data_IF_636439292341
#
_entry.id   IF_636439292341
#
_cell.length_a   1.000
_cell.length_b   1.000
_cell.length_c   1.000
_cell.angle_alpha   90.00
_cell.angle_beta   90.00
_cell.angle_gamma   90.00
#
_symmetry.space_group_name_H-M   'P 1'
#
loop_
_entity.id
_entity.type
_entity.pdbx_description
1 polymer ?
#
# COMPACT_ATOMS: atom_id res chain seq x y z
N UNK A 1 30.71 57.69 48.85
CA UNK A 1 29.23 56.66 48.20
C UNK A 1 30.24 55.81 47.47
N UNK A 2 29.70 54.38 47.73
CA UNK A 2 30.83 53.01 47.27
C UNK A 2 29.22 52.85 46.20
N UNK A 3 29.97 52.83 45.36
CA UNK A 3 28.97 51.87 44.18
C UNK A 3 28.63 50.55 44.39
N UNK A 4 27.57 49.63 44.77
CA UNK A 4 27.50 48.44 44.78
C UNK A 4 27.55 47.74 43.32
N UNK A 5 28.82 46.49 43.35
CA UNK A 5 28.37 45.93 42.04
C UNK A 5 27.28 45.53 41.74
N UNK A 6 26.65 45.51 40.65
CA UNK A 6 25.68 44.54 39.66
C UNK A 6 26.24 43.52 39.51
N UNK A 7 25.53 42.54 40.41
CA UNK A 7 25.81 41.31 40.69
C UNK A 7 25.20 40.67 39.07
N UNK A 8 25.86 40.16 38.65
CA UNK A 8 25.30 39.38 37.21
C UNK A 8 24.56 38.25 37.40
N UNK A 9 23.20 37.90 36.91
CA UNK A 9 22.41 36.79 37.57
C UNK A 9 23.64 35.63 36.96
N UNK A 10 23.68 35.12 37.95
CA UNK A 10 24.55 33.30 38.07
C UNK A 10 23.46 32.34 37.59
N UNK A 11 23.85 32.05 36.80
CA UNK A 11 22.50 30.57 35.83
C UNK A 11 22.93 29.60 36.75
N UNK A 12 22.74 29.38 37.94
CA UNK A 12 22.72 28.25 39.05
C UNK A 12 21.50 27.46 38.43
N UNK A 13 22.02 26.39 37.55
CA UNK A 13 20.76 25.08 37.16
C UNK A 13 20.62 24.80 35.78
N UNK A 14 21.81 25.20 35.06
CA UNK A 14 21.95 24.89 33.63
C UNK A 14 22.56 23.49 33.84
N UNK A 15 22.47 22.48 33.35
CA UNK A 15 23.33 21.38 33.56
C UNK A 15 24.56 21.14 32.59
N UNK A 16 25.56 20.69 33.11
CA UNK A 16 26.84 21.08 32.70
C UNK A 16 27.53 19.91 31.34
N UNK A 17 26.13 19.53 30.78
CA UNK A 17 26.03 18.65 29.61
C UNK A 17 25.27 19.29 28.22
N UNK A 18 25.92 20.05 27.37
CA UNK A 18 25.37 20.57 26.11
C UNK A 18 25.48 19.24 25.76
N UNK A 19 24.09 18.63 25.37
CA UNK A 19 23.60 17.63 24.24
C UNK A 19 24.01 18.37 23.09
N UNK A 20 24.72 18.10 21.94
CA UNK A 20 24.66 18.37 21.00
C UNK A 20 23.31 17.25 20.26
N UNK A 21 22.06 18.57 20.26
CA UNK A 21 21.31 17.21 18.92
C UNK A 21 21.61 17.01 17.34
N UNK A 22 20.83 16.45 17.02
CA UNK A 22 20.29 16.32 15.59
C UNK A 22 21.88 15.83 15.20
N UNK A 23 21.16 14.17 14.22
CA UNK A 23 21.96 13.69 12.93
C UNK A 23 23.24 12.66 13.73
N UNK A 24 24.09 12.82 13.90
CA UNK A 24 25.59 11.91 14.58
C UNK A 24 25.02 10.74 14.62
N UNK A 25 24.41 10.82 16.08
CA UNK A 25 23.69 9.42 16.68
C UNK A 25 23.16 8.47 16.24
N UNK A 26 23.05 8.46 15.27
CA UNK A 26 21.96 7.61 14.75
C UNK A 26 22.63 7.53 13.51
N UNK A 27 23.61 8.49 12.64
CA UNK A 27 23.91 8.06 11.19
C UNK A 27 25.20 7.25 11.44
N UNK A 28 25.97 7.55 12.15
CA UNK A 28 27.07 6.40 12.55
C UNK A 28 26.88 4.58 12.97
N UNK A 29 25.98 4.75 13.74
CA UNK A 29 25.51 2.95 13.67
C UNK A 29 25.08 2.75 12.43
N UNK A 30 23.79 3.31 11.82
CA UNK A 30 23.44 2.74 11.11
C UNK A 30 24.08 2.54 9.63
N UNK A 31 25.21 3.52 9.24
CA UNK A 31 26.41 3.44 8.34
C UNK A 31 27.23 2.48 8.66
N UNK A 32 27.58 1.43 9.80
CA UNK A 32 28.36 0.42 10.29
C UNK A 32 27.60 -0.88 10.25
N UNK A 33 26.08 -0.24 10.34
CA UNK A 33 25.36 -1.98 9.92
C UNK A 33 25.03 -1.92 8.63
N UNK A 34 24.62 -0.67 7.46
CA UNK A 34 24.74 -1.20 6.13
C UNK A 34 26.17 -1.60 5.62
N UNK A 35 27.39 -1.43 5.87
CA UNK A 35 28.44 -1.56 5.47
C UNK A 35 28.15 -3.13 6.37
N UNK A 36 28.43 -3.73 7.38
CA UNK A 36 28.06 -5.06 8.22
C UNK A 36 27.45 -6.09 7.40
N UNK A 37 26.19 -5.76 6.73
CA UNK A 37 24.92 -6.10 6.04
C UNK A 37 25.76 -6.09 4.61
N UNK A 38 26.89 -5.56 3.78
CA UNK A 38 27.28 -5.90 2.22
C UNK A 38 26.02 -4.39 1.82
N UNK A 39 25.38 -3.67 2.03
CA UNK A 39 24.49 -2.42 1.45
C UNK A 39 25.34 -1.60 0.81
N UNK A 40 26.10 -1.18 2.05
CA UNK A 40 27.48 -0.21 1.13
C UNK A 40 28.50 -1.05 0.38
N UNK A 41 28.82 -0.38 -1.24
CA UNK A 41 29.99 -1.63 -1.61
C UNK A 41 30.74 -0.42 -1.99
N UNK A 42 32.38 -0.92 -1.91
CA UNK A 42 33.26 -0.05 -2.85
C UNK A 42 32.90 1.12 -3.85
N UNK A 43 32.07 1.03 -4.64
CA UNK A 43 31.38 1.84 -5.73
C UNK A 43 31.03 3.05 -4.85
N UNK A 44 30.10 2.87 -3.61
CA UNK A 44 29.93 3.89 -2.75
C UNK A 44 30.64 4.82 -1.79
N UNK A 45 31.63 4.38 -1.89
CA UNK A 45 32.73 4.99 -1.12
C UNK A 45 34.03 5.73 -2.01
N UNK A 46 34.07 5.03 -3.49
CA UNK A 46 34.82 5.73 -4.59
C UNK A 46 35.20 7.17 -4.59
N UNK A 47 34.09 7.96 -4.15
CA UNK A 47 34.17 9.08 -3.80
C UNK A 47 34.16 9.78 -2.39
N UNK A 48 35.31 10.53 -1.53
CA UNK A 48 34.90 10.88 -0.06
C UNK A 48 33.24 11.30 0.21
N UNK A 49 32.47 10.51 1.13
CA UNK A 49 31.01 11.26 0.91
C UNK A 49 31.34 12.27 2.20
N UNK A 50 30.34 13.58 2.01
CA UNK A 50 30.14 14.47 2.66
C UNK A 50 30.03 14.68 3.92
N UNK A 51 29.00 13.11 4.74
CA UNK A 51 28.41 12.67 5.51
C UNK A 51 28.12 11.10 6.03
N UNK A 52 28.33 10.14 6.98
CA UNK A 52 27.88 9.26 6.93
C UNK A 52 26.43 9.51 6.38
N UNK A 53 25.56 10.17 7.16
CA UNK A 53 23.90 9.95 6.64
C UNK A 53 24.11 10.19 5.07
N UNK A 54 24.75 10.58 4.18
CA UNK A 54 24.79 10.86 3.00
C UNK A 54 25.10 9.57 2.02
N UNK A 55 26.12 8.67 2.62
CA UNK A 55 26.82 7.92 2.41
C UNK A 55 25.74 6.71 2.41
N UNK A 56 24.98 6.61 3.62
CA UNK A 56 23.54 5.60 3.66
C UNK A 56 22.41 5.83 2.65
N UNK A 57 22.28 7.29 2.61
CA UNK A 57 21.14 7.75 2.04
C UNK A 57 21.66 7.16 -0.18
N UNK A 58 22.46 7.69 -0.20
CA UNK A 58 23.74 7.03 -1.37
C UNK A 58 23.42 5.59 -1.67
N UNK A 59 24.03 4.79 -0.78
CA UNK A 59 24.00 3.07 -1.01
C UNK A 59 22.47 2.66 -1.20
N UNK A 60 21.32 2.99 0.42
CA UNK A 60 20.47 2.75 -0.02
C UNK A 60 19.44 3.55 -1.37
N UNK A 61 19.77 4.24 -1.92
CA UNK A 61 19.25 4.76 -3.46
C UNK A 61 19.70 4.00 -3.99
N UNK A 62 21.08 3.52 -4.24
CA UNK A 62 21.43 2.46 -5.24
C UNK A 62 20.53 1.50 -5.42
N UNK A 63 20.63 0.78 -4.49
CA UNK A 63 19.77 -0.58 -3.61
C UNK A 63 18.25 -0.54 -4.13
N UNK A 64 18.01 0.84 -3.49
CA UNK A 64 16.35 0.63 -3.90
C UNK A 64 16.07 0.76 -5.13
N UNK A 65 16.74 1.66 -5.62
CA UNK A 65 16.86 1.38 -7.46
C UNK A 65 17.25 0.45 -8.37
N UNK A 66 17.55 -0.54 -7.30
CA UNK A 66 17.99 -1.93 -8.29
C UNK A 66 17.05 -3.13 -7.73
N UNK A 67 15.93 -2.33 -6.88
CA UNK A 67 14.70 -3.59 -6.33
C UNK A 67 13.55 -2.94 -7.49
N UNK A 68 13.25 -1.45 -7.41
CA UNK A 68 12.28 -1.39 -7.82
C UNK A 68 12.35 -0.67 -9.14
N UNK A 69 13.19 -0.19 -9.87
CA UNK A 69 13.57 0.38 -11.07
C UNK A 69 12.77 -0.30 -12.27
N UNK A 70 12.39 -1.46 -11.99
CA UNK A 70 11.13 -2.29 -13.07
C UNK A 70 9.76 -2.22 -13.16
N UNK A 71 9.67 -1.71 -11.64
CA UNK A 71 8.03 -0.98 -11.58
C UNK A 71 7.76 -0.08 -12.21
N UNK A 72 6.86 -0.18 -12.85
CA UNK A 72 6.18 1.42 -13.69
C UNK A 72 4.52 1.42 -13.03
N UNK A 73 3.78 0.85 -12.10
CA UNK A 73 2.54 1.17 -11.76
C UNK A 73 2.56 1.06 -9.94
N UNK A 74 3.91 0.36 -9.74
CA UNK A 74 3.45 0.90 -8.01
C UNK A 74 4.94 1.72 -7.67
N UNK A 75 4.35 2.79 -7.19
CA UNK A 75 5.03 3.74 -6.46
C UNK A 75 5.51 3.37 -4.80
N UNK A 76 7.08 2.88 -4.73
CA UNK A 76 6.81 2.43 -3.77
C UNK A 76 8.60 3.36 -3.22
N UNK A 77 8.08 4.40 -2.07
CA UNK A 77 9.26 5.28 -1.55
C UNK A 77 9.41 5.08 -0.24
N UNK A 78 10.91 4.69 -0.15
CA UNK A 78 11.43 3.73 1.47
C UNK A 78 11.25 5.14 2.02
N UNK A 79 12.06 5.13 2.98
CA UNK A 79 11.89 5.88 4.09
C UNK A 79 12.88 5.10 5.17
N UNK A 80 13.74 5.54 5.99
CA UNK A 80 14.66 4.86 7.22
C UNK A 80 14.31 6.01 8.26
N UNK A 81 13.52 5.54 9.46
CA UNK A 81 13.64 6.42 10.68
C UNK A 81 13.96 5.89 11.85
N UNK A 82 14.60 6.34 12.94
CA UNK A 82 14.78 5.81 14.43
C UNK A 82 13.45 5.84 15.09
N UNK A 83 13.01 6.93 14.78
CA UNK A 83 11.38 7.25 16.18
C UNK A 83 10.25 6.75 15.02
N UNK A 84 9.27 6.03 15.95
CA UNK A 84 8.35 5.60 15.53
C UNK A 84 7.79 6.95 15.26
N UNK A 85 6.40 6.64 14.13
CA UNK A 85 5.26 8.01 14.29
C UNK A 85 4.71 7.89 15.42
N UNK A 86 4.28 9.50 15.63
CA UNK A 86 3.64 10.25 16.65
C UNK A 86 2.36 9.93 16.06
N UNK A 87 1.07 9.34 16.67
CA UNK A 87 -0.38 9.26 16.61
C UNK A 87 -0.44 10.84 16.92
N UNK A 88 -1.39 11.28 15.82
CA UNK A 88 -2.48 12.94 16.15
C UNK A 88 -2.64 12.93 17.36
N UNK A 89 -2.69 12.47 18.34
CA UNK A 89 -3.65 12.23 19.63
C UNK A 89 -3.05 12.42 20.73
N UNK A 90 -1.53 12.55 20.89
CA UNK A 90 -0.94 13.45 22.29
C UNK A 90 -0.45 12.17 23.29
N UNK A 91 -1.11 11.15 22.98
CA UNK A 91 -0.35 9.53 23.50
C UNK A 91 1.20 9.75 22.97
N UNK A 92 2.11 9.84 24.03
CA UNK A 92 3.28 9.17 24.27
C UNK A 92 3.71 8.16 24.13
N UNK A 93 4.23 7.58 22.85
CA UNK A 93 5.21 6.21 22.94
C UNK A 93 6.21 6.98 23.00
N UNK A 94 7.16 6.64 23.75
CA UNK A 94 8.53 6.74 24.17
C UNK A 94 8.81 6.80 22.79
N UNK A 95 9.48 7.95 22.47
CA UNK A 95 11.39 7.70 21.42
C UNK A 95 11.42 6.43 21.40
N UNK A 96 11.24 5.22 20.17
CA UNK A 96 11.91 4.44 19.69
C UNK A 96 13.81 4.48 20.14
N UNK A 97 14.06 5.68 19.39
CA UNK A 97 15.64 6.39 20.21
C UNK A 97 15.60 5.97 21.97
N UNK A 98 15.42 6.61 22.62
CA UNK A 98 15.41 6.21 24.07
C UNK A 98 15.07 5.07 24.68
N UNK A 99 14.19 4.15 24.19
CA UNK A 99 13.39 3.07 24.57
C UNK A 99 14.30 2.27 23.82
N UNK A 100 14.42 2.05 22.28
CA UNK A 100 15.24 1.06 22.10
C UNK A 100 16.27 1.71 20.76
N UNK A 101 17.61 2.27 20.42
CA UNK A 101 18.17 2.83 19.93
C UNK A 101 18.77 2.16 18.85
N UNK A 102 18.65 0.29 18.87
CA UNK A 102 19.05 -0.61 17.81
C UNK A 102 17.92 -0.74 16.67
N UNK A 103 16.22 -0.34 16.95
CA UNK A 103 15.48 -0.17 16.25
C UNK A 103 15.32 0.73 15.05
N UNK A 104 14.62 0.01 14.25
CA UNK A 104 14.67 1.25 13.21
C UNK A 104 13.26 0.93 12.34
N UNK A 105 12.75 2.00 11.55
CA UNK A 105 11.19 1.47 10.77
C UNK A 105 11.96 1.97 9.38
N UNK A 106 11.50 0.80 8.70
CA UNK A 106 11.79 0.79 7.28
C UNK A 106 10.00 1.25 6.87
N UNK A 107 9.83 2.15 6.59
CA UNK A 107 8.69 2.72 5.55
C UNK A 107 8.72 2.68 4.23
N UNK A 108 7.07 2.39 3.85
CA UNK A 108 6.96 2.51 2.51
C UNK A 108 5.92 3.20 2.33
N UNK A 109 6.16 4.61 0.76
CA UNK A 109 5.16 5.36 0.91
C UNK A 109 4.74 5.70 -0.59
N UNK A 110 4.38 6.44 -1.37
CA UNK A 110 4.54 7.23 -2.52
C UNK A 110 4.99 8.17 -2.15
N UNK A 111 5.08 8.84 -3.39
CA UNK A 111 6.18 10.21 -3.30
C UNK A 111 5.38 10.92 -3.17
N UNK A 112 4.28 11.15 -3.62
CA UNK A 112 3.23 12.42 -3.42
C UNK A 112 2.58 12.57 -2.58
N UNK A 113 2.34 11.51 -1.27
CA UNK A 113 1.85 11.61 0.23
C UNK A 113 0.36 10.36 -0.42
N UNK A 114 -0.48 10.10 0.46
CA UNK A 114 -1.85 9.47 0.95
C UNK A 114 -2.26 9.25 -0.91
N UNK A 115 -3.01 8.42 -0.90
CA UNK A 115 -3.63 8.63 -2.59
C UNK A 115 -3.09 9.17 -3.79
N UNK A 116 -2.02 9.41 -3.92
CA UNK A 116 -1.14 9.46 -5.14
C UNK A 116 -0.89 8.85 -6.10
N UNK A 117 -1.11 7.37 -5.60
CA UNK A 117 -0.57 6.49 -6.63
C UNK A 117 -1.48 6.00 -8.10
N UNK A 118 -0.55 5.18 -8.96
CA UNK A 118 -1.59 4.72 -9.91
C UNK A 118 -2.93 4.11 -9.45
N UNK A 119 -3.65 4.61 -10.51
CA UNK A 119 -5.01 3.52 -10.79
C UNK A 119 -5.09 2.68 -11.78
N UNK A 120 -6.32 1.54 -11.77
CA UNK A 120 -6.20 0.84 -12.82
C UNK A 120 -7.48 0.08 -12.64
N UNK A 121 -8.38 0.49 -14.18
CA UNK A 121 -9.85 -0.21 -13.89
C UNK A 121 -9.68 -1.42 -14.92
N UNK A 122 -9.79 -2.26 -13.89
CA UNK A 122 -9.97 -3.67 -14.35
C UNK A 122 -11.39 -4.43 -14.54
N UNK A 123 -12.46 -3.72 -14.69
CA UNK A 123 -14.15 -4.28 -14.32
C UNK A 123 -14.32 -4.92 -15.98
N UNK A 124 -14.08 -3.73 -17.13
CA UNK A 124 -14.55 -3.98 -18.39
C UNK A 124 -13.93 -5.96 -18.50
N UNK A 125 -12.46 -5.89 -18.82
CA UNK A 125 -11.97 -6.90 -19.15
C UNK A 125 -11.88 -8.16 -18.42
N UNK A 126 -12.21 -7.72 -17.06
CA UNK A 126 -12.47 -9.25 -15.96
C UNK A 126 -14.52 -9.26 -16.10
N UNK A 127 -14.84 -8.58 -16.85
CA UNK A 127 -16.63 -8.79 -17.52
C UNK A 127 -16.42 -9.94 -18.99
N UNK A 128 -15.45 -9.07 -19.44
CA UNK A 128 -14.86 -10.17 -21.00
C UNK A 128 -14.58 -11.18 -20.38
N UNK A 129 -13.67 -11.80 -19.81
CA UNK A 129 -13.09 -12.83 -18.83
C UNK A 129 -14.45 -13.56 -18.62
N UNK A 130 -15.11 -13.67 -17.83
CA UNK A 130 -16.47 -14.17 -17.11
C UNK A 130 -17.66 -13.92 -18.56
N UNK A 131 -17.57 -13.47 -19.46
CA UNK A 131 -18.46 -13.82 -20.54
C UNK A 131 -17.94 -15.07 -21.58
N UNK A 132 -16.63 -14.95 -21.62
CA UNK A 132 -15.95 -16.12 -22.00
C UNK A 132 -16.49 -17.76 -21.23
N UNK A 133 -16.72 -17.40 -20.34
CA UNK A 133 -16.69 -18.84 -19.36
C UNK A 133 -16.93 -18.19 -17.74
N UNK A 134 -18.51 -18.49 -17.24
CA UNK A 134 -19.09 -18.69 -16.07
C UNK A 134 -17.91 -18.94 -15.15
N UNK A 135 -17.31 -17.86 -14.02
CA UNK A 135 -16.30 -18.39 -13.18
C UNK A 135 -14.40 -17.79 -13.66
N UNK A 136 -14.49 -17.16 -14.96
CA UNK A 136 -13.03 -17.43 -15.49
C UNK A 136 -12.92 -16.01 -14.49
N UNK A 137 -13.21 -14.89 -15.14
CA UNK A 137 -13.24 -13.56 -14.46
C UNK A 137 -12.58 -13.42 -13.06
N UNK A 138 -13.84 -14.28 -12.10
CA UNK A 138 -13.79 -14.29 -10.84
C UNK A 138 -12.53 -15.25 -10.07
N UNK A 139 -12.03 -16.31 -11.04
CA UNK A 139 -11.06 -16.81 -10.95
C UNK A 139 -9.32 -16.01 -11.13
N UNK A 140 -9.83 -14.96 -11.93
CA UNK A 140 -8.27 -14.34 -12.16
C UNK A 140 -8.32 -13.52 -11.46
N UNK A 141 -9.24 -12.59 -10.78
CA UNK A 141 -9.78 -11.67 -9.91
C UNK A 141 -9.08 -12.20 -8.60
N UNK A 142 -9.15 -13.45 -7.69
CA UNK A 142 -9.38 -13.83 -6.92
C UNK A 142 -7.72 -14.31 -6.82
N UNK A 143 -7.34 -14.80 -7.79
CA UNK A 143 -5.91 -15.05 -7.75
C UNK A 143 -4.90 -14.15 -7.63
N UNK A 144 -5.25 -12.99 -8.25
CA UNK A 144 -4.94 -11.59 -8.28
C UNK A 144 -4.65 -11.20 -6.59
N UNK A 145 -5.64 -11.41 -6.46
CA UNK A 145 -6.36 -10.16 -5.04
C UNK A 145 -5.17 -11.44 -4.04
N UNK A 146 -4.46 -12.76 -4.06
CA UNK A 146 -3.93 -13.17 -3.55
C UNK A 146 -2.52 -12.70 -3.40
N UNK A 147 -2.22 -12.18 -4.75
CA UNK A 147 -0.72 -11.76 -4.92
C UNK A 147 -0.87 -10.63 -4.41
N UNK A 148 -1.61 -9.64 -4.80
CA UNK A 148 -1.47 -8.43 -4.09
C UNK A 148 -1.92 -7.77 -2.84
N UNK A 149 -2.44 -8.79 -1.69
CA UNK A 149 -2.70 -9.07 -0.20
C UNK A 149 -0.39 -9.06 0.27
N UNK A 150 0.18 -9.31 -0.90
CA UNK A 150 1.29 -9.98 -0.43
C UNK A 150 2.44 -8.56 -0.73
N UNK A 151 1.61 -7.18 -1.35
CA UNK A 151 2.53 -6.31 -1.40
C UNK A 151 2.11 -5.09 -0.70
N UNK A 152 2.65 -3.91 -0.44
CA UNK A 152 2.52 -2.49 0.23
C UNK A 152 1.38 -2.47 0.19
N UNK A 153 0.28 -2.03 0.98
CA UNK A 153 -1.01 -1.61 1.17
C UNK A 153 -1.63 -1.20 -0.52
N UNK A 154 -2.40 -2.12 -1.22
CA UNK A 154 -3.06 -2.10 -2.40
C UNK A 154 -4.96 -2.21 -2.23
N UNK A 155 -4.79 -1.08 -2.78
CA UNK A 155 -6.45 -0.82 -2.58
C UNK A 155 -7.23 -1.55 -3.49
N UNK A 156 -7.57 -3.11 -3.61
CA UNK A 156 -8.52 -3.50 -4.51
C UNK A 156 -9.77 -3.23 -4.23
N UNK A 157 -10.80 -3.84 -5.15
CA UNK A 157 -12.15 -3.34 -4.89
C UNK A 157 -12.73 -3.79 -3.70
N UNK A 158 -12.42 -4.74 -3.57
CA UNK A 158 -12.89 -5.78 -1.96
C UNK A 158 -12.41 -4.78 -0.94
N UNK A 159 -11.19 -4.20 -0.66
CA UNK A 159 -10.47 -3.48 0.31
C UNK A 159 -11.46 -1.94 0.03
N UNK A 160 -12.08 -1.26 -1.04
CA UNK A 160 -12.40 -0.16 -1.78
C UNK A 160 -14.17 -0.46 -0.99
N UNK A 161 -14.95 -1.44 -1.29
CA UNK A 161 -16.11 -1.39 -0.40
C UNK A 161 -16.07 -2.04 0.90
N UNK A 162 -15.21 -2.68 1.78
CA UNK A 162 -14.76 -2.51 3.32
C UNK A 162 -14.90 -1.11 3.81
N UNK A 163 -13.90 -0.22 2.75
CA UNK A 163 -13.97 1.56 3.30
C UNK A 163 -15.04 2.17 3.10
N UNK A 164 -15.80 1.96 1.95
CA UNK A 164 -17.77 1.92 1.94
C UNK A 164 -18.12 1.99 3.06
N UNK A 165 -18.00 0.20 3.38
CA UNK A 165 -18.66 0.33 4.86
C UNK A 165 -18.31 0.82 6.06
N UNK A 166 -16.90 0.82 6.34
CA UNK A 166 -16.23 1.49 7.13
C UNK A 166 -16.66 2.59 7.55
N UNK A 167 -16.77 3.42 6.32
CA UNK A 167 -16.83 5.21 6.10
C UNK A 167 -18.47 5.29 6.44
N UNK A 168 -19.32 4.79 5.59
CA UNK A 168 -21.11 5.18 5.18
C UNK A 168 -21.48 4.33 6.08
N UNK A 169 -21.22 2.85 6.46
CA UNK A 169 -21.71 1.93 7.55
C UNK A 169 -21.54 1.74 8.42
N UNK A 170 -20.61 2.95 9.68
CA UNK A 170 -19.41 2.66 10.78
C UNK A 170 -19.18 0.71 10.98
N UNK A 171 -18.58 0.57 9.79
CA UNK A 171 -18.63 -0.84 9.96
C UNK A 171 -18.95 -1.98 9.77
N UNK A 172 -20.62 -1.99 9.45
CA UNK A 172 -21.68 -2.56 9.24
C UNK A 172 -21.27 -3.01 7.93
N UNK A 173 -21.50 -4.52 7.45
CA UNK A 173 -21.29 -4.51 6.05
C UNK A 173 -22.81 -5.64 5.30
N UNK A 174 -23.79 -4.90 6.45
CA UNK A 174 -25.27 -5.93 5.44
C UNK A 174 -26.24 -4.25 5.46
N UNK A 175 -26.65 -4.19 4.68
CA UNK A 175 -27.63 -3.01 4.19
C UNK A 175 -28.46 -2.68 5.14
N UNK A 176 -29.16 -3.71 5.73
CA UNK A 176 -30.16 -4.04 6.14
C UNK A 176 -29.97 -3.51 7.91
N UNK A 177 -29.14 -3.92 8.04
CA UNK A 177 -28.54 -3.85 9.51
C UNK A 177 -27.63 -2.51 9.96
N UNK A 178 -27.18 -1.84 8.50
CA UNK A 178 -26.82 -0.71 8.64
C UNK A 178 -27.90 0.29 8.22
N UNK A 179 -29.11 0.03 7.61
CA UNK A 179 -30.43 0.94 7.67
C UNK A 179 -30.69 1.30 9.02
N UNK A 180 -31.19 -0.28 9.63
CA UNK A 180 -31.54 -0.36 10.97
C UNK A 180 -30.90 0.42 12.26
N UNK A 181 -29.66 0.37 12.17
CA UNK A 181 -28.76 1.65 13.13
C UNK A 181 -29.08 2.98 12.68
N UNK A 182 -28.94 3.12 11.55
CA UNK A 182 -29.12 4.45 10.79
C UNK A 182 -30.37 5.12 10.95
N UNK A 183 -31.59 4.33 11.13
CA UNK A 183 -32.90 4.77 11.78
C UNK A 183 -32.88 5.42 12.98
N UNK A 184 -32.38 4.41 13.79
CA UNK A 184 -32.51 4.62 15.20
C UNK A 184 -31.14 5.80 15.41
N UNK A 185 -30.32 5.94 14.90
CA UNK A 185 -28.80 7.07 15.03
C UNK A 185 -30.18 8.54 14.59
N UNK A 186 -30.73 9.11 12.97
CA UNK A 186 -31.04 9.72 13.15
C UNK A 186 -32.75 9.86 13.68
N UNK A 187 -33.10 9.07 14.07
CA UNK A 187 -34.46 8.72 14.73
C UNK A 187 -36.14 9.20 13.54
N UNK A 188 -35.45 8.51 12.56
CA UNK A 188 -36.44 8.79 11.28
C UNK A 188 -37.32 7.28 11.85
N UNK A 189 -38.13 7.31 10.89
CA UNK A 189 -39.21 6.32 11.13
C UNK A 189 -39.46 5.62 9.97
N UNK A 190 -38.92 5.29 8.55
CA UNK A 190 -38.67 4.81 7.73
C UNK A 190 -37.68 4.79 6.68
N UNK A 191 -36.94 3.97 6.01
CA UNK A 191 -36.36 3.70 4.91
C UNK A 191 -36.40 4.99 4.02
N UNK A 192 -37.32 5.15 3.31
CA UNK A 192 -37.56 6.40 2.33
C UNK A 192 -37.07 7.69 3.28
N UNK A 193 -37.85 8.30 4.45
CA UNK A 193 -37.50 8.94 5.27
C UNK A 193 -35.82 9.15 5.18
N UNK A 194 -34.91 7.95 5.43
CA UNK A 194 -33.73 8.31 6.03
C UNK A 194 -33.29 8.90 4.49
N UNK A 195 -33.59 7.96 3.75
CA UNK A 195 -32.85 8.53 2.10
C UNK A 195 -33.18 9.76 1.96
N UNK A 196 -34.08 10.36 1.97
CA UNK A 196 -34.49 11.55 1.75
C UNK A 196 -34.25 12.49 2.11
N UNK A 197 -33.83 12.42 3.76
CA UNK A 197 -33.12 12.95 4.87
C UNK A 197 -32.04 13.59 4.97
N UNK A 198 -31.57 12.15 4.88
CA UNK A 198 -30.21 12.35 5.12
C UNK A 198 -29.21 11.71 3.77
N UNK A 199 -28.17 11.67 4.01
CA UNK A 199 -26.80 11.42 2.47
C UNK A 199 -26.34 9.64 3.19
N UNK A 200 -27.29 9.17 3.22
CA UNK A 200 -27.45 8.00 3.32
C UNK A 200 -26.96 7.02 2.04
N UNK A 201 -25.60 6.00 2.31
CA UNK A 201 -25.19 5.55 1.01
C UNK A 201 -25.79 4.26 1.00
N UNK A 202 -26.03 3.72 -0.04
CA UNK A 202 -26.72 2.42 -0.07
C UNK A 202 -25.93 1.37 -1.29
N UNK A 203 -26.38 0.03 -1.30
CA UNK A 203 -25.34 -0.58 -1.78
C UNK A 203 -25.11 -0.64 -3.26
N UNK A 204 -26.21 -0.29 -3.65
CA UNK A 204 -26.75 0.05 -5.06
C UNK A 204 -25.44 1.17 -5.60
N UNK A 205 -25.23 1.92 -4.81
CA UNK A 205 -24.40 3.01 -5.11
C UNK A 205 -22.69 2.51 -4.60
N UNK A 206 -22.87 1.85 -3.58
CA UNK A 206 -21.56 1.55 -3.64
C UNK A 206 -21.00 0.81 -4.65
N UNK A 207 -21.79 -0.63 -4.60
CA UNK A 207 -21.37 -1.32 -5.95
C UNK A 207 -21.59 -0.76 -7.29
N UNK A 208 -22.49 0.51 -7.38
CA UNK A 208 -22.80 0.71 -9.12
C UNK A 208 -23.11 -0.46 -10.15
N UNK A 209 -22.08 -0.81 -11.21
CA UNK A 209 -22.33 -1.81 -12.41
C UNK A 209 -21.07 -3.00 -11.60
N UNK A 210 -20.55 -2.85 -10.41
CA UNK A 210 -19.63 -3.82 -9.61
C UNK A 210 -20.62 -5.11 -9.90
N UNK A 211 -20.23 -6.47 -9.73
CA UNK A 211 -21.21 -7.73 -9.61
C UNK A 211 -21.20 -7.85 -8.29
N UNK A 212 -21.78 -8.50 -7.41
CA UNK A 212 -21.69 -8.86 -5.60
C UNK A 212 -20.47 -9.35 -5.43
N UNK A 213 -20.15 -10.32 -6.15
CA UNK A 213 -19.12 -11.76 -6.08
C UNK A 213 -17.83 -10.51 -6.23
N UNK A 214 -17.43 -9.29 -6.62
CA UNK A 214 -15.97 -8.70 -6.64
C UNK A 214 -15.43 -8.24 -5.44
N UNK A 215 -16.55 -8.23 -4.32
CA UNK A 215 -16.05 -8.39 -2.74
C UNK A 215 -15.00 -9.61 -2.64
N UNK A 216 -15.75 -10.62 -2.89
CA UNK A 216 -15.56 -12.01 -2.30
C UNK A 216 -14.92 -12.78 -3.77
N UNK A 217 -14.40 -12.80 -4.45
CA UNK A 217 -13.86 -13.40 -5.87
C UNK A 217 -13.48 -14.82 -5.45
N UNK A 218 -14.02 -15.93 -5.96
CA UNK A 218 -13.88 -17.40 -6.00
C UNK A 218 -13.12 -18.49 -7.22
N UNK A 219 -12.38 -18.84 -6.85
CA UNK A 219 -11.64 -19.59 -7.78
C UNK A 219 -12.30 -20.83 -7.97
N UNK A 220 -13.83 -20.22 -9.31
CA UNK A 220 -14.90 -21.36 -9.75
C UNK A 220 -13.84 -22.38 -10.81
N UNK A 221 -13.11 -22.43 -11.11
CA UNK A 221 -12.26 -22.99 -12.69
C UNK A 221 -11.25 -23.19 -11.76
N UNK A 222 -10.86 -24.50 -12.69
CA UNK A 222 -9.45 -25.02 -12.06
C UNK A 222 -8.84 -24.45 -13.51
N UNK A 223 -7.52 -24.67 -13.32
CA UNK A 223 -6.25 -23.99 -14.68
C UNK A 223 -6.75 -25.20 -16.03
N UNK A 224 -6.99 -26.17 -15.95
CA UNK A 224 -7.26 -27.14 -17.21
C UNK A 224 -8.80 -26.74 -18.06
N UNK A 225 -9.64 -26.23 -17.25
CA UNK A 225 -11.15 -24.86 -17.67
C UNK A 225 -10.87 -23.90 -18.24
N UNK A 226 -9.50 -23.00 -17.39
CA UNK A 226 -9.35 -21.48 -18.00
C UNK A 226 -9.02 -21.90 -19.30
N UNK A 227 -7.66 -22.75 -19.49
CA UNK A 227 -6.89 -23.08 -20.55
C UNK A 227 -8.01 -23.34 -21.82
N UNK A 228 -9.04 -24.12 -21.44
CA UNK A 228 -9.93 -23.94 -22.38
C UNK A 228 -10.69 -23.52 -22.93
N UNK A 229 -11.53 -22.39 -21.88
CA UNK A 229 -11.85 -20.81 -22.27
C UNK A 229 -11.35 -19.87 -22.45
N UNK A 230 -10.19 -20.05 -22.56
CA UNK A 230 -9.05 -18.74 -23.05
C UNK A 230 -8.41 -19.38 -24.93
N UNK A 231 -8.53 -20.83 -25.41
CA UNK A 231 -7.96 -21.24 -26.41
C UNK A 231 -8.57 -20.27 -28.02
N UNK A 232 -10.14 -19.88 -27.85
CA UNK A 232 -10.48 -19.08 -28.66
C UNK A 232 -10.40 -17.30 -28.71
N UNK A 233 -9.71 -16.71 -28.03
CA UNK A 233 -9.64 -15.97 -27.75
C UNK A 233 -8.17 -14.95 -27.17
N UNK A 234 -7.63 -14.55 -27.66
CA UNK A 234 -5.66 -14.43 -27.82
C UNK A 234 -5.74 -13.54 -26.45
N UNK A 235 -7.00 -12.32 -25.96
CA UNK A 235 -6.60 -11.68 -25.00
C UNK A 235 -6.26 -12.49 -23.55
N UNK A 236 -7.47 -13.61 -24.03
CA UNK A 236 -7.81 -14.15 -22.36
C UNK A 236 -6.59 -15.12 -22.32
N UNK A 237 -5.84 -15.18 -23.62
CA UNK A 237 -4.82 -16.40 -23.51
C UNK A 237 -3.39 -15.59 -22.67
N UNK A 238 -3.38 -14.53 -23.23
CA UNK A 238 -2.87 -13.69 -22.42
C UNK A 238 -2.52 -13.29 -21.74
N UNK A 239 -3.94 -12.82 -21.05
CA UNK A 239 -4.15 -13.03 -19.20
C UNK A 239 -3.81 -14.05 -18.31
N UNK A 240 -3.84 -15.18 -18.85
CA UNK A 240 -3.98 -16.60 -18.41
C UNK A 240 -2.33 -17.13 -18.00
N UNK A 241 -1.47 -16.33 -19.27
CA UNK A 241 -0.02 -16.50 -19.50
C UNK A 241 0.80 -15.66 -18.44
N UNK A 242 0.22 -14.55 -18.00
CA UNK A 242 0.71 -13.40 -16.86
C UNK A 242 0.47 -14.05 -15.99
N UNK A 243 -0.92 -14.86 -15.16
CA UNK A 243 -1.33 -15.17 -13.99
C UNK A 243 -0.14 -16.55 -14.16
N UNK A 244 0.03 -17.14 -14.69
CA UNK A 244 1.09 -18.30 -14.66
C UNK A 244 2.47 -18.05 -14.07
N UNK A 245 2.94 -17.06 -14.82
CA UNK A 245 4.54 -15.80 -15.03
C UNK A 245 3.99 -15.67 -13.02
N UNK A 246 3.11 -15.15 -12.68
CA UNK A 246 2.79 -14.74 -11.24
C UNK A 246 2.98 -15.59 -10.53
N UNK A 247 1.97 -16.82 -10.90
CA UNK A 247 2.52 -17.79 -10.57
C UNK A 247 3.17 -18.50 -10.09
N UNK A 248 4.23 -18.46 -10.88
CA UNK A 248 5.88 -19.26 -11.34
C UNK A 248 6.70 -18.25 -9.67
N UNK A 249 6.76 -16.66 -10.05
CA UNK A 249 7.52 -16.20 -9.48
C UNK A 249 6.85 -16.14 -7.01
N UNK A 250 5.65 -16.31 -7.43
CA UNK A 250 4.94 -16.89 -5.96
C UNK A 250 5.71 -17.77 -5.61
N UNK A 251 5.73 -18.81 -6.46
CA UNK A 251 6.10 -20.34 -6.28
C UNK A 251 7.78 -20.78 -5.69
N UNK A 252 8.36 -19.16 -6.18
CA UNK A 252 10.20 -19.90 -6.75
C UNK A 252 11.35 -18.84 -6.35
N UNK A 253 9.96 -17.58 -6.16
CA UNK A 253 11.22 -16.66 -5.83
C UNK A 253 11.18 -15.91 -4.26
N UNK A 254 10.62 -16.70 -3.72
CA UNK A 254 10.59 -16.17 -1.93
C UNK A 254 11.50 -16.38 -0.98
N UNK A 255 11.99 -15.75 0.00
CA UNK A 255 10.97 -15.39 0.87
C UNK A 255 10.68 -14.13 0.25
N UNK A 256 9.29 -13.48 0.44
CA UNK A 256 9.11 -12.22 0.42
C UNK A 256 8.94 -11.86 1.57
N UNK A 257 9.07 -10.23 1.67
CA UNK A 257 8.75 -9.31 2.83
C UNK A 257 7.51 -9.26 3.47
N UNK A 258 7.48 -9.35 4.69
CA UNK A 258 5.66 -9.31 5.45
C UNK A 258 6.23 -7.69 5.69
N UNK A 259 4.75 -7.30 5.13
CA UNK A 259 3.83 -6.12 4.96
C UNK A 259 3.10 -6.10 5.67
N UNK A 260 2.74 -6.90 6.06
CA UNK A 260 1.29 -7.18 7.40
C UNK A 260 1.41 -5.84 8.55
N UNK A 261 2.89 -5.37 8.57
CA UNK A 261 2.75 -4.08 9.38
C UNK A 261 1.86 -4.43 11.02
N UNK A 262 2.16 -5.29 11.53
CA UNK A 262 1.55 -5.86 13.05
C UNK A 262 2.07 -4.64 13.86
N UNK A 263 3.41 -4.24 14.01
CA UNK A 263 3.59 -3.01 14.83
C UNK A 263 3.52 -1.50 15.04
N UNK A 264 2.86 -1.14 13.69
CA UNK A 264 2.08 -0.01 13.15
C UNK A 264 1.71 1.21 14.59
N UNK A 265 0.79 0.00 15.21
CA UNK A 265 0.05 0.87 16.19
C UNK A 265 -1.10 1.64 15.68
N UNK A 266 -1.57 1.32 14.14
CA UNK A 266 -2.47 2.68 13.77
C UNK A 266 -3.05 2.03 12.51
N UNK A 267 -3.70 2.74 11.74
CA UNK A 267 -4.25 2.43 10.45
C UNK A 267 -3.14 2.89 9.36
N UNK A 268 -2.87 2.12 8.72
CA UNK A 268 -2.22 2.19 7.13
C UNK A 268 -3.13 3.34 6.10
N UNK A 269 -3.03 4.35 5.56
CA UNK A 269 -3.51 5.00 4.76
C UNK A 269 -2.96 5.49 3.23
N UNK A 270 -1.48 4.92 3.08
CA UNK A 270 -1.21 5.43 1.59
C UNK A 270 -0.90 4.35 0.83
N UNK A 271 -2.37 4.41 0.18
CA UNK A 271 -1.97 3.43 -1.28
C UNK A 271 -1.13 3.13 -2.05
N UNK A 272 -0.53 2.38 -2.47
CA UNK A 272 0.16 2.09 -3.59
C UNK A 272 -0.02 1.98 -4.71
N UNK A 273 -1.13 1.44 -4.79
CA UNK A 273 -1.76 1.37 -5.90
C UNK A 273 -3.83 1.17 -5.48
N UNK A 274 -4.37 1.67 -6.90
CA UNK A 274 -6.04 1.48 -6.46
C UNK A 274 -6.41 0.55 -7.38
N UNK A 275 -6.93 -0.54 -7.33
CA UNK A 275 -7.88 -0.92 -8.32
C UNK A 275 -9.66 -0.46 -8.50
N UNK A 276 -9.70 -0.17 -9.99
CA UNK A 276 -10.85 0.15 -9.96
C UNK A 276 -12.07 -0.51 -11.02
N UNK A 277 -12.83 -0.59 -10.92
CA UNK A 277 -13.74 -1.50 -11.42
C UNK A 277 -14.37 -0.48 -12.90
N UNK A 278 -14.53 0.49 -13.00
CA UNK A 278 -14.77 1.54 -13.74
C UNK A 278 -14.25 3.15 -13.73
N UNK A 279 -14.03 3.74 -14.90
CA UNK A 279 -13.68 5.59 -14.38
C UNK A 279 -14.40 5.97 -13.50
N UNK A 280 -15.66 5.63 -13.78
CA UNK A 280 -17.16 6.36 -13.02
C UNK A 280 -17.59 5.41 -12.22
N UNK A 281 -16.87 4.65 -11.57
CA UNK A 281 -17.35 3.26 -9.99
C UNK A 281 -17.33 4.79 -8.66
N UNK A 282 -18.16 4.32 -8.01
CA UNK A 282 -18.10 4.50 -6.65
C UNK A 282 -16.48 4.79 -6.01
N UNK A 283 -15.47 4.14 -6.36
CA UNK A 283 -14.68 3.89 -5.05
C UNK A 283 -13.82 4.93 -5.36
N UNK A 284 -13.79 5.89 -6.39
CA UNK A 284 -12.90 7.45 -6.41
C UNK A 284 -13.62 8.28 -5.24
N UNK A 285 -14.96 8.05 -5.01
CA UNK A 285 -15.62 8.62 -4.20
C UNK A 285 -15.58 8.46 -2.47
N UNK A 286 -15.36 6.98 -2.82
CA UNK A 286 -14.88 6.51 -1.58
C UNK A 286 -13.95 6.57 -0.95
N UNK A 287 -12.62 6.77 -1.76
CA UNK A 287 -11.50 6.79 -0.86
C UNK A 287 -11.34 8.40 -0.72
N UNK A 288 -12.10 9.04 -1.94
CA UNK A 288 -12.13 10.80 -1.23
C UNK A 288 -12.47 10.93 0.19
N UNK A 289 -13.74 10.83 0.63
CA UNK A 289 -14.64 10.24 1.53
C UNK A 289 -13.52 9.96 2.67
N UNK A 290 -13.26 8.67 2.58
CA UNK A 290 -12.08 8.34 3.76
C UNK A 290 -10.72 8.86 3.81
N UNK A 291 -9.95 9.27 2.93
CA UNK A 291 -8.82 9.89 2.95
C UNK A 291 -9.10 11.67 3.75
N UNK A 292 -10.66 11.82 3.45
CA UNK A 292 -11.03 13.42 4.92
C UNK A 292 -10.98 12.92 5.79
N UNK A 293 -11.62 11.42 6.18
CA UNK A 293 -12.04 11.00 7.56
C UNK A 293 -10.45 10.62 7.99
N UNK A 294 -9.40 10.37 7.37
CA UNK A 294 -8.28 9.87 7.45
C UNK A 294 -7.17 11.36 8.18
N UNK A 295 -7.70 12.26 7.75
CA UNK A 295 -7.13 13.49 7.89
C UNK A 295 -7.59 14.18 9.47
N UNK A 296 -8.65 13.89 9.93
CA UNK A 296 -9.48 14.16 10.63
C UNK A 296 -8.72 13.34 12.33
N UNK A 297 -8.08 12.07 11.74
CA UNK A 297 -8.02 11.37 12.46
C UNK A 297 -6.70 10.50 12.67
N UNK A 298 -6.12 9.68 13.59
CA UNK A 298 -4.53 9.00 13.93
C UNK A 298 -4.59 8.04 12.64
N UNK A 299 -4.33 8.50 11.72
CA UNK A 299 -3.67 7.58 10.48
C UNK A 299 -2.40 7.96 10.62
N UNK A 300 -1.56 6.43 9.77
CA UNK A 300 -0.39 6.51 9.37
C UNK A 300 -0.09 6.29 8.03
N UNK A 301 0.39 7.54 7.50
CA UNK A 301 1.03 7.98 6.18
C UNK A 301 1.86 7.60 5.55
N UNK A 302 1.67 5.48 5.38
CA UNK A 302 2.32 4.86 4.91
C UNK A 302 2.04 3.61 4.37
N UNK A 303 2.28 2.59 3.55
CA UNK A 303 1.65 1.46 2.95
C UNK A 303 2.06 0.50 3.84
N UNK A 304 3.12 0.53 4.15
CA UNK A 304 3.63 -0.53 5.38
C UNK A 304 4.57 0.29 5.77
N UNK A 305 5.02 -0.73 7.26
CA UNK A 305 6.11 -0.46 8.02
C UNK A 305 6.86 -1.75 9.00
N UNK A 306 7.74 -1.98 8.56
CA UNK A 306 8.81 -2.85 9.20
C UNK A 306 10.19 -2.40 9.80
N UNK A 307 9.40 -3.08 11.31
CA UNK A 307 10.89 -2.81 12.60
C UNK A 307 12.03 -3.75 11.92
N UNK A 308 13.13 -3.02 12.05
CA UNK A 308 14.60 -3.46 11.54
C UNK A 308 15.20 -3.54 13.06
N UNK A 309 16.53 -3.99 12.84
CA UNK A 309 17.45 -3.74 14.13
C UNK A 309 19.04 -3.66 13.14
N UNK A 310 19.83 -2.86 13.84
CA UNK A 310 20.87 -2.44 13.60
C UNK A 310 22.22 -3.26 13.66
N UNK A 311 21.88 -3.67 14.91
CA UNK A 311 22.75 -5.00 15.59
C UNK A 311 22.85 -6.58 14.77
N UNK A 312 22.22 -6.79 13.66
CA UNK A 312 21.71 -7.71 13.51
C UNK A 312 22.00 -7.52 11.32
N UNK A 313 21.57 -8.94 11.18
CA UNK A 313 20.95 -8.51 9.55
C UNK A 313 19.92 -8.73 8.57
N UNK A 314 18.88 -7.88 10.14
CA UNK A 314 17.45 -7.69 9.49
C UNK A 314 17.52 -6.63 8.19
N UNK A 315 18.67 -5.89 8.40
CA UNK A 315 18.27 -4.58 7.11
C UNK A 315 18.47 -5.04 5.61
N UNK A 316 19.66 -6.06 5.86
CA UNK A 316 19.93 -6.59 4.34
C UNK A 316 19.18 -7.80 3.83
N UNK A 317 18.02 -8.79 5.02
CA UNK A 317 16.79 -9.62 4.59
C UNK A 317 16.06 -9.24 4.06
N UNK A 318 15.68 -8.13 4.77
CA UNK A 318 14.76 -7.40 4.39
C UNK A 318 14.66 -6.50 3.12
N UNK A 319 15.99 -6.33 3.06
CA UNK A 319 16.12 -5.65 1.16
C UNK A 319 15.96 -6.81 0.41
N UNK A 320 16.75 -8.15 0.80
CA UNK A 320 16.08 -9.00 -0.09
C UNK A 320 15.85 -9.56 -0.71
N UNK A 321 14.27 -9.77 0.78
CA UNK A 321 13.09 -10.10 0.55
C UNK A 321 12.33 -8.83 -0.24
N UNK A 322 12.46 -7.94 0.15
CA UNK A 322 11.93 -6.61 -1.25
C UNK A 322 12.05 -7.08 -2.42
N UNK A 323 13.30 -7.49 -2.92
CA UNK A 323 13.56 -7.67 -3.85
C UNK A 323 12.85 -9.04 -5.03
N UNK A 324 12.62 -10.04 -3.79
CA UNK A 324 11.20 -11.07 -3.99
C UNK A 324 10.07 -10.40 -4.67
N UNK A 325 9.91 -9.36 -3.29
CA UNK A 325 8.40 -9.02 -3.41
C UNK A 325 8.30 -7.83 -4.10
N UNK A 326 9.48 -7.03 -5.04
CA UNK A 326 9.16 -6.55 -6.32
C UNK A 326 9.48 -7.22 -7.41
N UNK A 327 9.51 -8.38 -7.17
CA UNK A 327 9.47 -9.55 -8.37
C UNK A 327 8.16 -10.15 -8.95
N UNK A 328 7.38 -9.99 -7.98
CA UNK A 328 6.27 -10.37 -7.49
C UNK A 328 5.22 -8.80 -8.07
N UNK A 329 5.38 -8.25 -7.68
CA UNK A 329 5.23 -6.58 -7.74
C UNK A 329 4.44 -6.37 -9.81
N UNK A 330 6.06 -6.50 -10.01
CA UNK A 330 6.20 -6.46 -11.85
C UNK A 330 5.53 -7.73 -12.27
N UNK A 331 5.08 -8.93 -11.92
CA UNK A 331 4.52 -10.04 -12.54
C UNK A 331 2.83 -9.33 -12.37
N UNK A 332 2.52 -8.64 -11.05
CA UNK A 332 1.52 -8.49 -11.22
C UNK A 332 0.94 -7.08 -11.88
N UNK A 333 2.08 -6.36 -12.23
CA UNK A 333 2.24 -6.04 -12.95
C UNK A 333 1.71 -5.48 -14.46
N UNK A 334 2.34 -6.68 -15.24
CA UNK A 334 1.60 -7.50 -16.59
C UNK A 334 0.13 -7.86 -16.57
N UNK A 335 -0.52 -8.33 -15.81
CA UNK A 335 -1.44 -9.00 -15.27
C UNK A 335 -2.63 -7.72 -15.45
N UNK A 336 -2.14 -6.85 -14.48
CA UNK A 336 -2.90 -4.95 -14.41
C UNK A 336 -2.43 -4.57 -15.76
N UNK A 337 -1.86 -4.29 -16.65
CA UNK A 337 -1.58 -3.74 -17.56
C UNK A 337 -2.92 -4.35 -18.95
N UNK A 338 -2.57 -5.64 -18.90
CA UNK A 338 -3.61 -6.69 -19.32
C UNK A 338 -4.90 -5.78 -19.22
N UNK A 339 -5.17 -6.34 -17.71
CA UNK A 339 -6.72 -6.03 -17.47
C UNK A 339 -7.36 -4.84 -17.48
N UNK A 340 -6.19 -3.36 -17.32
CA UNK A 340 -6.44 -1.60 -17.45
C UNK A 340 -6.33 -1.80 -18.62
N UNK A 341 -5.63 -2.55 -19.90
CA UNK A 341 -5.79 -2.39 -21.31
C UNK A 341 -7.29 -2.24 -21.73
N UNK A 342 -7.73 -1.72 -22.94
CA UNK A 342 -9.22 -2.04 -23.95
C UNK A 342 -8.64 -2.87 -25.03
N UNK A 343 -7.50 -3.90 -24.92
CA UNK A 343 -6.73 -4.82 -26.00
C UNK A 343 -8.39 -5.60 -26.89
N UNK A 344 -9.32 -5.83 -25.46
CA UNK A 344 -9.94 -6.69 -26.08
C UNK A 344 -11.41 -6.10 -26.44
N UNK A 345 -11.25 -4.92 -26.79
CA UNK A 345 -12.32 -4.15 -27.05
C UNK A 345 -11.97 -4.50 -29.06
N UNK A 346 -10.67 -4.19 -29.16
CA UNK A 346 -10.46 -4.06 -30.65
C UNK A 346 -10.03 -5.49 -31.28
N UNK A 347 -10.51 -6.87 -30.27
CA UNK A 347 -11.83 -7.98 -31.10
C UNK A 347 -12.46 -7.96 -31.37
N UNK A 348 -13.37 -6.99 -30.64
CA UNK A 348 -14.88 -7.54 -30.92
C UNK A 348 -15.09 -5.90 -32.65
N UNK A 349 -14.10 -5.80 -33.04
CA UNK A 349 -14.31 -4.66 -33.87
C UNK A 349 -13.86 -5.25 -35.14
N UNK A 350 -13.03 -6.62 -34.71
CA UNK A 350 -12.65 -7.17 -36.51
C UNK A 350 -14.05 -7.96 -37.31
N UNK A 351 -15.06 -7.49 -37.86
CA UNK A 351 -15.72 -7.52 -39.08
C UNK A 351 -14.85 -8.64 -39.87
N UNK A 352 -15.38 -10.15 -39.49
CA UNK A 352 -15.05 -10.86 -40.16
C UNK A 352 -15.75 -11.25 -41.82
N UNK A 353 -14.92 -10.77 -42.80
CA UNK A 353 -15.73 -10.66 -44.17
C UNK A 353 -15.56 -11.96 -44.42
N UNK A 354 -16.21 -13.46 -44.60
CA UNK A 354 -15.81 -14.62 -45.14
C UNK A 354 -15.98 -14.48 -46.86
N UNK A 355 -14.96 -14.60 -47.56
CA UNK A 355 -15.24 -14.63 -49.15
C UNK A 355 -15.66 -16.04 -49.31
#
# INVERSE_FOLDING_TARGET
>A
MSFSSIALPSLDGIPPRYVIQTGDAFARPFALSLLDNGVISEADVSRRPSSEIALCAKALTRRWREITGDLTRFDWHLHIEQDQFRLHGGDYCPSSRDANPDLVWARLGTRHGPFSCAQVCVGPAVEHLEGLRAGFGQTVLAALYDALDLLPLVCTTRTAISIAEFTYWQGICDESAAIKNALMYYGVASKKELLSETDFVTHSQIYGRMPKWVRHPNRALSRAQLSRAARPDAFAQAVLNAMDELWQVLRWCGPFADLSSPDAGGELVDFTLILRWTEDDSIGRVIDDFGHECAQGDCIEAAAITGLRLSDNSISTWLQQMRATAMLAGAAERVLDLLGSREFEQQRTLVRVFA
#
